data_IF_835932408468
#
_entry.id   IF_835932408468
#
_cell.length_a   1.000
_cell.length_b   1.000
_cell.length_c   1.000
_cell.angle_alpha   90.00
_cell.angle_beta   90.00
_cell.angle_gamma   90.00
#
_symmetry.space_group_name_H-M   'P 1'
#
loop_
_entity.id
_entity.type
_entity.pdbx_description
1 polymer ?
#
# COMPACT_ATOMS: atom_id res chain seq x y z
N UNK A 1 -34.60 1.57 -1.83
CA UNK A 1 -33.77 2.54 -1.94
C UNK A 1 -32.94 2.36 -3.86
N UNK A 2 -33.17 2.80 -4.54
CA UNK A 2 -31.89 2.44 -5.82
C UNK A 2 -30.68 2.68 -5.67
N UNK A 3 -29.76 1.44 -5.47
CA UNK A 3 -28.66 1.55 -5.67
C UNK A 3 -27.94 1.97 -6.78
N UNK A 4 -28.98 2.00 -8.09
CA UNK A 4 -28.23 2.85 -9.08
C UNK A 4 -27.82 4.60 -8.81
N UNK A 5 -28.66 5.11 -7.90
CA UNK A 5 -28.27 6.12 -6.99
C UNK A 5 -26.79 6.68 -6.32
N UNK A 6 -26.33 5.40 -5.73
CA UNK A 6 -25.23 5.45 -5.02
C UNK A 6 -24.28 5.84 -5.68
N UNK A 7 -22.94 6.20 -5.35
CA UNK A 7 -21.80 6.44 -5.67
C UNK A 7 -21.22 5.33 -5.59
N UNK A 8 -20.65 4.58 -7.31
CA UNK A 8 -20.05 3.20 -7.13
C UNK A 8 -19.08 2.51 -5.76
N UNK A 9 -18.17 3.73 -5.10
CA UNK A 9 -17.75 3.15 -3.97
C UNK A 9 -18.56 2.50 -2.80
N UNK A 10 -19.50 3.49 -2.60
CA UNK A 10 -19.98 2.75 -1.80
C UNK A 10 -21.60 1.55 -2.36
N UNK A 11 -21.52 1.18 -3.44
CA UNK A 11 -22.06 -0.04 -3.97
C UNK A 11 -21.30 -1.11 -3.45
N UNK A 12 -19.81 -0.70 -4.19
CA UNK A 12 -18.94 -1.99 -3.54
C UNK A 12 -18.33 -2.25 -2.50
N UNK A 13 -18.35 -1.18 -1.78
CA UNK A 13 -18.27 -1.29 0.08
C UNK A 13 -19.30 -1.99 0.30
N UNK A 14 -20.72 -2.10 0.43
CA UNK A 14 -22.05 -2.90 0.89
C UNK A 14 -21.59 -4.41 -0.05
N UNK A 15 -21.17 -4.17 -1.29
CA UNK A 15 -21.09 -5.61 -2.04
C UNK A 15 -20.28 -6.26 -0.88
N UNK A 16 -19.03 -5.59 -0.78
CA UNK A 16 -18.02 -6.68 0.28
C UNK A 16 -18.02 -7.21 1.28
N UNK A 17 -19.03 -5.82 2.33
CA UNK A 17 -19.70 -6.14 3.72
C UNK A 17 -20.63 -7.42 3.45
N UNK A 18 -21.47 -7.68 2.94
CA UNK A 18 -22.75 -8.48 2.28
C UNK A 18 -22.13 -9.61 1.76
N UNK A 19 -21.24 -9.99 0.91
CA UNK A 19 -20.85 -10.84 0.69
C UNK A 19 -19.80 -11.63 1.92
N UNK A 20 -19.20 -10.32 2.96
CA UNK A 20 -18.84 -11.39 3.94
C UNK A 20 -19.52 -11.96 5.12
N UNK A 21 -20.92 -11.13 5.55
CA UNK A 21 -22.21 -11.47 6.03
C UNK A 21 -22.41 -12.48 5.29
N UNK A 22 -22.82 -13.15 4.62
CA UNK A 22 -23.12 -14.24 4.10
C UNK A 22 -22.69 -15.62 4.41
N UNK A 23 -23.79 -16.47 5.27
CA UNK A 23 -23.10 -17.80 5.49
C UNK A 23 -23.31 -18.89 4.25
N UNK A 24 -22.85 -19.76 4.32
CA UNK A 24 -22.66 -20.87 3.41
C UNK A 24 -24.50 -21.23 2.92
N UNK A 25 -25.29 -21.19 3.78
CA UNK A 25 -26.74 -21.97 3.55
C UNK A 25 -27.29 -20.53 3.33
N UNK A 26 -26.90 -19.20 3.28
CA UNK A 26 -27.51 -18.29 2.55
C UNK A 26 -26.94 -17.84 1.10
N UNK A 27 -25.49 -18.39 1.09
CA UNK A 27 -24.71 -18.08 -0.06
C UNK A 27 -25.50 -19.46 -1.01
N UNK A 28 -25.84 -20.86 -0.66
CA UNK A 28 -26.30 -21.68 -1.22
C UNK A 28 -27.67 -21.45 -1.71
N UNK A 29 -28.61 -20.53 -1.13
CA UNK A 29 -29.83 -20.33 -1.03
C UNK A 29 -29.89 -18.95 -2.69
N UNK A 30 -29.10 -18.63 -2.27
CA UNK A 30 -28.79 -17.35 -3.39
C UNK A 30 -28.31 -17.83 -4.76
N UNK A 31 -27.69 -18.71 -4.74
CA UNK A 31 -27.09 -19.39 -6.31
C UNK A 31 -28.08 -20.56 -6.49
N UNK A 32 -29.54 -20.92 -5.92
CA UNK A 32 -30.03 -21.25 -6.40
C UNK A 32 -31.12 -20.21 -7.36
N UNK A 33 -31.09 -19.19 -7.64
CA UNK A 33 -31.95 -18.36 -8.45
C UNK A 33 -30.92 -17.73 -9.36
N UNK A 34 -31.54 -17.65 -10.27
CA UNK A 34 -30.35 -17.27 -11.52
C UNK A 34 -30.22 -15.62 -11.32
N UNK A 35 -30.57 -15.03 -10.70
CA UNK A 35 -30.28 -13.25 -10.12
C UNK A 35 -29.51 -13.51 -8.91
N UNK A 36 -29.87 -14.22 -8.09
CA UNK A 36 -28.78 -14.35 -6.91
C UNK A 36 -27.00 -15.10 -7.64
N UNK A 37 -27.14 -15.83 -8.34
CA UNK A 37 -25.92 -16.68 -8.91
C UNK A 37 -25.63 -15.53 -9.85
N UNK A 38 -25.81 -14.46 -10.52
CA UNK A 38 -25.12 -13.67 -10.94
C UNK A 38 -24.66 -12.80 -10.20
N UNK A 39 -25.48 -12.48 -9.07
CA UNK A 39 -24.95 -11.27 -7.97
C UNK A 39 -23.80 -11.65 -7.59
N UNK A 40 -23.83 -13.32 -7.20
CA UNK A 40 -22.46 -13.84 -6.40
C UNK A 40 -21.29 -13.78 -7.26
N UNK A 41 -21.53 -14.16 -8.55
CA UNK A 41 -20.73 -13.95 -9.67
C UNK A 41 -20.20 -12.19 -10.10
N UNK A 42 -20.83 -11.21 -9.39
CA UNK A 42 -20.38 -10.32 -9.64
C UNK A 42 -19.59 -9.42 -8.55
N UNK A 43 -20.29 -10.34 -7.59
CA UNK A 43 -19.40 -10.48 -5.93
C UNK A 43 -17.49 -10.85 -6.08
N UNK A 44 -17.91 -12.16 -6.56
CA UNK A 44 -16.56 -12.63 -7.29
C UNK A 44 -15.56 -11.72 -8.04
N UNK A 45 -16.11 -11.33 -8.98
CA UNK A 45 -15.37 -10.30 -9.70
C UNK A 45 -14.43 -8.94 -9.13
N UNK A 46 -15.44 -8.47 -8.44
CA UNK A 46 -15.64 -7.71 -7.42
C UNK A 46 -13.86 -7.86 -6.41
N UNK A 47 -14.27 -8.88 -6.23
CA UNK A 47 -13.12 -9.39 -5.54
C UNK A 47 -11.70 -10.12 -5.72
N UNK A 48 -11.94 -9.93 -7.12
CA UNK A 48 -10.81 -9.82 -7.62
C UNK A 48 -9.97 -8.59 -7.98
N UNK A 49 -11.05 -7.92 -8.52
CA UNK A 49 -10.63 -6.25 -8.93
C UNK A 49 -9.79 -5.46 -8.12
N UNK A 50 -8.97 -4.81 -8.60
CA UNK A 50 -8.46 -3.62 -7.33
C UNK A 50 -9.32 -2.78 -6.55
N UNK A 51 -9.23 -2.56 -5.62
CA UNK A 51 -10.14 -1.33 -4.89
C UNK A 51 -9.72 -0.31 -5.55
N UNK A 52 -10.98 0.23 -5.31
CA UNK A 52 -10.75 1.97 -6.19
C UNK A 52 -9.92 3.19 -4.93
N UNK A 53 -9.08 3.74 -5.52
CA UNK A 53 -8.82 4.66 -4.63
C UNK A 53 -9.77 5.75 -3.80
N UNK A 54 -9.60 6.07 -2.62
CA UNK A 54 -10.79 6.78 -1.71
C UNK A 54 -10.77 8.18 -2.50
N UNK A 55 -12.11 8.72 -2.87
CA UNK A 55 -12.65 10.14 -3.09
C UNK A 55 -12.51 10.84 -1.58
N UNK A 56 -12.32 11.95 -1.77
CA UNK A 56 -12.37 12.80 -0.52
C UNK A 56 -13.35 13.78 -0.90
N UNK A 57 -14.11 14.51 0.17
CA UNK A 57 -13.96 14.02 1.14
C UNK A 57 -14.75 12.80 1.49
N UNK A 58 -15.17 12.19 2.61
CA UNK A 58 -16.36 11.21 2.53
C UNK A 58 -17.13 12.01 3.21
N UNK A 59 -18.31 11.46 3.27
CA UNK A 59 -19.90 11.91 3.91
C UNK A 59 -19.72 11.70 5.55
N UNK A 60 -19.16 10.84 5.77
CA UNK A 60 -19.05 10.54 7.59
C UNK A 60 -17.56 9.97 7.91
N UNK A 61 -17.44 10.13 8.97
CA UNK A 61 -16.44 8.47 9.35
C UNK A 61 -16.53 7.46 9.72
N UNK A 62 -17.66 7.30 9.75
CA UNK A 62 -18.58 5.82 9.91
C UNK A 62 -18.45 5.49 8.19
N UNK A 63 -18.57 6.01 7.41
CA UNK A 63 -18.64 5.81 5.76
C UNK A 63 -16.96 5.26 5.22
N UNK A 64 -16.14 6.17 5.76
CA UNK A 64 -14.61 6.02 5.42
C UNK A 64 -14.23 4.93 6.23
N UNK A 65 -14.45 4.48 7.65
CA UNK A 65 -14.29 3.47 8.51
C UNK A 65 -14.60 2.25 8.07
N UNK A 66 -15.79 2.01 6.87
CA UNK A 66 -16.74 1.42 6.80
C UNK A 66 -15.65 0.68 5.13
N UNK A 67 -15.54 1.78 4.35
CA UNK A 67 -15.06 1.63 3.07
C UNK A 67 -13.26 0.87 3.23
N UNK A 68 -12.46 1.51 4.41
CA UNK A 68 -11.21 0.54 4.50
C UNK A 68 -11.31 -0.45 5.20
N UNK A 69 -12.33 -0.76 6.16
CA UNK A 69 -12.97 -2.08 6.99
C UNK A 69 -12.95 -3.22 5.67
N UNK A 70 -14.01 -3.23 4.66
CA UNK A 70 -14.43 -3.81 3.65
C UNK A 70 -13.28 -4.03 3.07
N UNK A 71 -12.04 -3.37 2.97
CA UNK A 71 -11.13 -3.79 2.16
C UNK A 71 -9.99 -4.76 2.98
N UNK A 72 -9.99 -4.46 4.25
CA UNK A 72 -9.25 -5.01 5.42
C UNK A 72 -9.62 -6.72 5.09
N UNK A 73 -10.94 -6.76 5.80
CA UNK A 73 -11.89 -8.01 5.38
C UNK A 73 -11.66 -8.64 4.51
N UNK A 74 -11.35 -8.37 3.20
CA UNK A 74 -11.56 -8.58 1.87
C UNK A 74 -9.94 -9.03 1.56
N UNK A 75 -8.81 -8.54 1.67
CA UNK A 75 -7.64 -8.34 1.44
C UNK A 75 -6.97 -9.02 2.40
N UNK A 76 -6.56 -8.73 3.72
CA UNK A 76 -5.76 -9.28 4.57
C UNK A 76 -6.07 -10.69 4.89
N UNK A 77 -5.14 -11.23 6.02
CA UNK A 77 -4.80 -12.24 5.94
C UNK A 77 -6.39 -12.33 7.12
N UNK A 78 -6.22 -13.81 7.81
CA UNK A 78 -7.08 -13.64 8.58
C UNK A 78 -7.18 -13.31 9.99
N UNK A 79 -5.83 -13.52 10.37
CA UNK A 79 -5.04 -12.89 11.56
C UNK A 79 -5.51 -10.77 11.68
N UNK A 80 -5.21 -10.30 10.55
CA UNK A 80 -5.21 -9.02 10.79
C UNK A 80 -6.68 -8.60 10.52
N UNK A 81 -7.75 -9.59 9.53
CA UNK A 81 -8.83 -9.48 9.66
C UNK A 81 -9.52 -9.32 11.07
N UNK A 82 -9.56 -10.22 11.63
CA UNK A 82 -9.50 -10.62 12.81
C UNK A 82 -9.56 -9.84 14.32
N UNK A 83 -8.11 -8.51 14.21
CA UNK A 83 -7.77 -8.03 14.70
C UNK A 83 -8.64 -6.54 14.80
N UNK A 84 -8.99 -6.45 13.48
CA UNK A 84 -9.90 -5.13 12.87
C UNK A 84 -11.16 -5.70 13.72
N UNK A 85 -11.69 -6.80 14.06
CA UNK A 85 -12.77 -7.11 14.45
C UNK A 85 -13.00 -7.26 16.15
N UNK A 86 -11.82 -7.01 16.31
CA UNK A 86 -11.56 -7.03 17.92
C UNK A 86 -11.08 -5.62 18.48
N UNK A 87 -11.86 -4.63 17.77
CA UNK A 87 -11.28 -2.81 17.18
C UNK A 87 -9.60 -3.05 17.66
N UNK A 88 -8.93 -4.02 17.15
CA UNK A 88 -7.07 -3.58 17.73
C UNK A 88 -6.70 -2.63 16.52
N UNK A 89 -5.68 -2.03 16.42
CA UNK A 89 -4.94 -1.20 15.22
C UNK A 89 -4.88 -1.80 14.43
N UNK A 90 -5.20 -1.59 12.99
CA UNK A 90 -5.06 -1.81 12.01
C UNK A 90 -4.53 -0.45 11.04
N UNK A 91 -3.60 -1.01 9.86
CA UNK A 91 -3.23 0.22 9.27
C UNK A 91 -3.19 0.10 7.82
N UNK A 92 -3.68 0.16 6.89
CA UNK A 92 -3.73 -0.18 5.86
C UNK A 92 -3.55 1.38 4.50
N UNK A 93 -2.58 0.41 3.73
CA UNK A 93 -1.88 1.26 2.89
C UNK A 93 -2.69 0.74 1.39
N UNK A 94 -3.21 2.25 0.31
CA UNK A 94 -3.81 2.38 -0.19
C UNK A 94 -3.37 2.83 -1.37
N UNK A 95 -2.39 1.86 -1.92
CA UNK A 95 -1.22 2.45 -3.32
C UNK A 95 -1.48 2.65 -4.71
N UNK A 96 -1.15 3.64 -4.94
CA UNK A 96 -1.51 3.77 -6.75
C UNK A 96 -0.75 3.75 -7.54
N UNK A 97 -0.53 2.79 -8.34
CA UNK A 97 0.51 2.52 -9.45
C UNK A 97 1.41 3.78 -9.90
N UNK A 98 2.35 3.92 -9.49
CA UNK A 98 2.70 5.39 -10.33
C UNK A 98 3.99 5.31 -10.37
N UNK A 99 4.82 6.08 -11.40
CA UNK A 99 6.37 5.68 -12.10
C UNK A 99 7.40 6.22 -10.92
N UNK A 100 8.17 5.05 -11.02
CA UNK A 100 9.43 6.07 -9.98
C UNK A 100 10.32 7.04 -10.79
N UNK A 101 10.07 7.27 -11.76
CA UNK A 101 10.80 8.65 -12.45
C UNK A 101 9.95 10.16 -11.78
N UNK A 102 8.74 9.38 -11.83
CA UNK A 102 8.14 10.85 -11.66
C UNK A 102 8.71 11.43 -10.55
N UNK A 103 8.38 13.20 -10.54
CA UNK A 103 8.89 13.96 -9.70
C UNK A 103 10.09 13.94 -9.79
N UNK A 104 10.79 14.00 -10.91
CA UNK A 104 12.21 13.68 -10.95
C UNK A 104 13.26 12.50 -10.22
N UNK A 105 12.08 11.73 -9.98
CA UNK A 105 12.67 10.43 -9.21
C UNK A 105 13.10 10.77 -7.93
N UNK A 106 11.94 11.69 -7.33
CA UNK A 106 11.84 12.47 -6.13
C UNK A 106 10.42 11.60 -5.21
N UNK A 107 9.88 10.40 -6.14
CA UNK A 107 8.92 10.36 -5.42
C UNK A 107 7.19 11.16 -5.73
N UNK A 108 6.21 10.70 -5.39
CA UNK A 108 5.00 11.19 -5.23
C UNK A 108 4.15 10.87 -3.76
N UNK A 109 3.25 11.81 -3.48
CA UNK A 109 2.64 11.88 -2.13
C UNK A 109 1.08 11.49 -3.50
N UNK A 110 0.72 10.68 -3.60
CA UNK A 110 -0.49 10.21 -4.13
C UNK A 110 -1.21 8.87 -3.72
N UNK A 111 -0.44 8.14 -3.15
CA UNK A 111 -1.37 6.85 -1.77
C UNK A 111 -1.69 7.46 -0.83
N UNK A 112 -2.60 6.62 0.03
CA UNK A 112 -3.03 7.12 1.54
C UNK A 112 -2.77 5.94 2.27
N UNK A 113 -2.21 6.50 3.75
CA UNK A 113 -2.15 5.28 4.43
C UNK A 113 -3.26 5.75 5.72
N UNK A 114 -4.20 4.54 6.01
CA UNK A 114 -4.91 5.23 6.51
C UNK A 114 -5.05 4.04 8.29
N UNK A 115 -5.25 4.92 9.08
CA UNK A 115 -5.00 4.24 10.48
C UNK A 115 -6.65 3.97 10.93
N UNK A 116 -6.52 2.63 11.19
CA UNK A 116 -8.33 2.05 11.57
C UNK A 116 -8.11 1.96 12.81
N UNK A 117 -8.96 2.27 13.92
CA UNK A 117 -9.29 2.41 15.60
C UNK A 117 -7.52 2.64 16.34
N UNK A 118 -7.10 3.67 15.52
CA UNK A 118 -6.03 4.34 16.49
C UNK A 118 -5.95 4.77 17.56
N UNK A 119 -5.46 4.83 18.70
CA UNK A 119 -5.19 4.95 20.12
C UNK A 119 -6.42 4.04 20.78
N UNK A 120 -6.99 2.77 20.41
CA UNK A 120 -8.40 1.82 20.32
C UNK A 120 -9.43 2.57 20.12
N UNK A 121 -9.57 3.42 19.86
CA UNK A 121 -11.10 4.40 19.54
C UNK A 121 -11.41 3.20 18.60
N UNK A 122 -12.63 2.52 18.59
CA UNK A 122 -13.58 1.58 18.18
C UNK A 122 -14.07 2.16 17.17
N UNK A 123 -13.47 1.72 15.69
CA UNK A 123 -14.27 2.70 14.42
C UNK A 123 -13.77 4.00 13.96
N UNK A 124 -12.86 4.48 14.53
CA UNK A 124 -11.94 5.20 14.25
C UNK A 124 -11.10 5.20 12.86
N UNK A 125 -10.56 6.04 11.79
CA UNK A 125 -10.36 6.29 10.62
C UNK A 125 -9.35 7.58 10.78
N UNK A 126 -8.20 7.95 10.06
CA UNK A 126 -7.62 8.66 10.13
C UNK A 126 -6.57 8.63 8.50
N UNK A 127 -6.87 9.21 7.46
CA UNK A 127 -6.00 9.39 6.27
C UNK A 127 -4.78 9.88 6.54
N UNK A 128 -3.44 9.77 5.50
CA UNK A 128 -2.32 10.85 5.62
C UNK A 128 -1.67 10.11 3.95
N UNK A 129 -1.72 11.47 3.75
CA UNK A 129 -1.10 11.41 2.15
C UNK A 129 0.57 10.49 1.98
N UNK A 130 0.63 9.49 1.38
CA UNK A 130 1.53 8.96 1.55
C UNK A 130 2.60 8.24 0.07
N UNK A 131 3.48 7.76 -0.19
CA UNK A 131 4.39 6.88 -0.90
C UNK A 131 4.53 5.65 -0.67
N UNK A 132 4.36 5.44 -1.55
CA UNK A 132 4.60 3.23 -1.23
C UNK A 132 5.53 2.70 -2.45
N UNK A 133 5.87 3.70 -3.11
CA UNK A 133 6.64 3.59 -4.64
C UNK A 133 7.98 4.12 -4.35
N UNK A 134 9.19 3.51 -4.59
CA UNK A 134 10.23 3.78 -4.73
C UNK A 134 10.64 5.33 -5.35
N UNK A 135 11.53 6.08 -5.18
CA UNK A 135 11.96 7.55 -5.64
C UNK A 135 13.16 6.74 -7.00
N UNK A 136 13.48 6.96 -7.93
CA UNK A 136 14.19 6.75 -8.89
C UNK A 136 15.42 7.13 -8.85
N UNK A 137 15.28 8.63 -7.93
CA UNK A 137 16.83 8.78 -7.36
C UNK A 137 17.83 8.16 -6.90
N UNK A 138 17.46 7.12 -6.31
CA UNK A 138 18.04 5.75 -5.93
C UNK A 138 18.30 4.63 -6.66
N UNK A 139 18.25 4.79 -7.87
CA UNK A 139 18.23 3.79 -8.83
C UNK A 139 19.76 3.74 -9.43
N UNK A 140 20.23 2.67 -9.71
CA UNK A 140 21.40 2.72 -10.61
C UNK A 140 21.59 3.26 -11.70
N UNK A 141 20.25 3.04 -13.11
CA UNK A 141 19.84 3.46 -13.75
C UNK A 141 20.36 4.60 -13.89
N UNK A 142 20.00 5.21 -12.84
CA UNK A 142 20.20 6.77 -12.73
C UNK A 142 21.31 7.51 -12.65
N UNK A 143 22.47 6.56 -12.21
CA UNK A 143 23.96 7.10 -12.63
C UNK A 143 24.58 7.55 -14.09
N UNK A 144 25.45 8.11 -13.69
CA UNK A 144 26.59 8.47 -14.42
C UNK A 144 27.80 7.54 -14.50
N UNK A 145 27.97 7.01 -15.93
CA UNK A 145 29.47 6.29 -16.32
C UNK A 145 30.34 7.03 -17.21
N UNK A 146 31.51 7.63 -16.58
CA UNK A 146 32.92 8.39 -17.63
C UNK A 146 31.63 9.28 -18.23
N UNK A 147 30.73 10.17 -17.03
CA UNK A 147 30.32 11.55 -17.74
C UNK A 147 28.58 11.24 -18.42
N UNK A 148 28.33 10.17 -18.87
CA UNK A 148 27.03 9.39 -19.61
C UNK A 148 26.41 9.04 -18.84
N UNK A 149 24.73 9.09 -18.62
CA UNK A 149 24.32 8.45 -17.87
C UNK A 149 23.93 6.72 -18.31
N UNK A 150 23.75 5.71 -17.21
CA UNK A 150 23.76 4.61 -17.37
C UNK A 150 22.34 4.27 -18.21
N UNK A 151 21.01 4.89 -18.22
CA UNK A 151 20.36 4.78 -18.88
C UNK A 151 19.14 6.09 -19.41
N UNK A 152 19.28 6.12 -20.76
CA UNK A 152 18.64 7.60 -21.01
C UNK A 152 17.31 7.40 -20.27
N UNK A 153 16.48 6.19 -20.68
CA UNK A 153 15.14 7.00 -19.85
C UNK A 153 15.20 7.33 -18.00
N UNK A 154 16.34 7.36 -17.51
CA UNK A 154 16.31 8.28 -16.25
C UNK A 154 16.57 9.89 -16.42
N UNK A 155 16.97 10.05 -18.09
CA UNK A 155 17.11 11.72 -17.89
C UNK A 155 16.43 12.50 -16.81
N UNK A 156 16.95 13.34 -16.26
CA UNK A 156 16.22 14.19 -15.53
C UNK A 156 15.90 13.96 -14.19
N UNK A 157 16.42 13.01 -13.54
CA UNK A 157 16.21 12.26 -12.29
C UNK A 157 17.08 12.97 -11.70
N UNK A 158 17.13 13.72 -10.56
CA UNK A 158 17.67 14.04 -9.38
C UNK A 158 18.39 12.82 -8.79
N UNK A 159 19.41 12.34 -8.63
CA UNK A 159 20.22 11.49 -8.22
C UNK A 159 20.62 11.12 -6.93
N UNK A 160 20.51 10.58 -6.11
CA UNK A 160 21.12 10.30 -4.52
C UNK A 160 22.17 10.41 -4.87
N UNK A 161 23.18 10.54 -3.27
CA UNK A 161 24.32 9.64 -3.44
C UNK A 161 24.58 8.19 -3.26
N UNK A 162 24.13 7.57 -2.85
CA UNK A 162 23.78 6.70 -2.91
C UNK A 162 22.52 5.87 -3.56
N UNK A 163 23.10 4.60 -4.31
CA UNK A 163 22.23 3.91 -5.05
C UNK A 163 21.77 2.40 -4.08
N UNK A 164 20.57 1.75 -4.00
CA UNK A 164 19.85 1.10 -3.49
C UNK A 164 19.39 -0.33 -4.37
N UNK A 165 19.14 -1.16 -3.78
CA UNK A 165 18.40 -2.31 -4.95
C UNK A 165 19.33 -3.28 -4.70
N UNK A 166 18.45 -4.33 -5.31
CA UNK A 166 19.78 -5.99 -5.82
C UNK A 166 19.27 -6.14 -7.15
N UNK A 167 20.38 -6.75 -7.83
CA UNK A 167 20.56 -7.28 -9.04
C UNK A 167 19.70 -8.69 -8.96
N UNK A 168 18.56 -8.64 -9.28
CA UNK A 168 17.86 -10.20 -9.36
C UNK A 168 17.92 -10.76 -9.83
N UNK A 169 17.96 -10.31 -11.21
CA UNK A 169 17.75 -11.06 -12.85
C UNK A 169 19.51 -11.10 -13.00
N UNK A 170 20.43 -10.81 -12.61
CA UNK A 170 21.92 -10.50 -12.78
C UNK A 170 22.33 -10.04 -14.29
N UNK A 171 21.65 -9.54 -14.75
CA UNK A 171 22.09 -7.84 -15.78
C UNK A 171 23.37 -7.26 -15.15
N UNK A 172 23.60 -7.17 -13.80
CA UNK A 172 25.06 -6.29 -13.42
C UNK A 172 24.09 -4.81 -13.10
N UNK A 173 23.10 -4.62 -12.68
CA UNK A 173 22.14 -3.35 -12.68
C UNK A 173 21.63 -4.03 -11.48
N UNK A 174 21.49 -3.11 -10.73
CA UNK A 174 20.51 -3.17 -9.45
C UNK A 174 19.33 -2.75 -9.31
N UNK A 175 18.23 -3.58 -9.02
CA UNK A 175 17.20 -3.56 -9.36
C UNK A 175 16.50 -2.41 -8.38
N UNK A 176 15.31 -1.48 -8.77
CA UNK A 176 14.59 -0.82 -7.66
C UNK A 176 13.86 -1.64 -6.83
N UNK A 177 13.06 -1.60 -5.88
CA UNK A 177 12.43 -2.35 -5.18
C UNK A 177 10.93 -1.74 -4.55
N UNK A 178 9.88 -2.10 -4.69
CA UNK A 178 8.84 -1.74 -3.83
C UNK A 178 8.42 -2.92 -2.64
N UNK A 179 7.58 -2.97 -1.76
CA UNK A 179 6.98 -3.59 -0.94
C UNK A 179 5.99 -4.53 -1.84
N UNK A 180 5.76 -5.94 -1.74
CA UNK A 180 5.17 -6.66 -2.61
C UNK A 180 3.58 -6.33 -1.60
N UNK A 181 2.30 -5.89 -2.53
CA UNK A 181 0.92 -6.18 -1.77
C UNK A 181 0.50 -7.09 -0.70
N UNK A 182 0.01 -6.85 0.45
CA UNK A 182 -0.07 -7.59 1.27
C UNK A 182 -0.42 -7.38 2.56
N UNK A 183 -0.28 -8.46 3.74
CA UNK A 183 0.12 -8.54 4.77
C UNK A 183 0.98 -8.85 5.53
N UNK A 184 1.63 -7.64 6.21
CA UNK A 184 3.36 -7.36 7.42
C UNK A 184 2.51 -7.33 8.61
N UNK A 185 3.00 -7.38 9.70
CA UNK A 185 3.35 -7.07 11.18
C UNK A 185 4.59 -6.15 11.49
N UNK A 186 4.09 -5.39 11.68
CA UNK A 186 5.04 -3.80 12.00
C UNK A 186 5.15 -3.89 13.74
N UNK A 187 6.25 -2.82 14.12
CA UNK A 187 6.09 -2.61 15.20
C UNK A 187 7.28 -1.56 15.42
N UNK A 188 7.18 -0.71 15.95
CA UNK A 188 8.13 0.29 16.33
C UNK A 188 9.93 -0.12 16.13
N UNK A 189 10.59 0.33 15.28
CA UNK A 189 12.07 0.67 14.65
C UNK A 189 12.82 0.47 16.35
N UNK A 190 12.17 1.05 17.22
CA UNK A 190 13.22 1.21 18.85
C UNK A 190 14.58 2.61 18.56
N UNK A 191 14.48 2.86 17.51
CA UNK A 191 14.81 4.40 17.39
C UNK A 191 14.46 5.20 16.05
N UNK A 192 15.44 6.14 15.98
CA UNK A 192 14.77 7.07 14.94
C UNK A 192 15.71 6.78 13.42
N UNK A 193 14.35 7.05 12.80
CA UNK A 193 15.35 7.13 11.41
C UNK A 193 14.89 7.99 10.47
N UNK A 194 15.61 9.14 10.06
CA UNK A 194 15.33 10.25 9.43
C UNK A 194 14.96 11.11 10.44
N UNK A 195 15.67 11.02 11.38
CA UNK A 195 14.97 12.77 12.51
C UNK A 195 13.38 11.95 13.04
N UNK A 196 13.32 10.59 12.81
CA UNK A 196 11.89 10.66 13.31
C UNK A 196 11.72 8.69 14.09
N UNK A 197 10.71 8.75 14.77
CA UNK A 197 9.94 7.24 14.96
C UNK A 197 9.81 6.92 13.63
N UNK A 198 10.15 5.76 13.55
CA UNK A 198 9.81 4.78 12.29
C UNK A 198 9.32 2.77 12.58
N UNK A 199 8.42 2.44 11.92
CA UNK A 199 8.21 0.96 11.69
C UNK A 199 9.00 0.34 11.29
N UNK A 200 9.40 -1.27 11.69
CA UNK A 200 9.80 -1.78 10.76
C UNK A 200 8.97 -3.47 11.33
N UNK A 201 8.77 -4.33 9.89
CA UNK A 201 8.26 -5.59 9.86
C UNK A 201 8.81 -6.57 10.62
N UNK A 202 8.40 -7.42 11.69
CA UNK A 202 9.03 -8.49 12.64
C UNK A 202 9.63 -9.83 11.79
N UNK A 203 8.94 -9.98 10.57
CA UNK A 203 9.60 -10.83 9.24
C UNK A 203 10.23 -10.23 8.16
N UNK A 204 10.99 -11.16 7.72
CA UNK A 204 11.22 -10.73 5.97
C UNK A 204 10.02 -10.46 5.12
N UNK A 205 10.30 -9.08 4.11
CA UNK A 205 9.00 -8.90 3.55
C UNK A 205 9.65 -9.37 2.17
N UNK A 206 8.63 -9.51 1.02
CA UNK A 206 8.44 -9.57 -0.21
C UNK A 206 8.45 -8.29 -1.20
N UNK A 207 9.37 -8.05 -1.78
CA UNK A 207 9.13 -6.98 -2.78
C UNK A 207 9.14 -7.58 -4.12
N UNK A 208 8.70 -6.39 -5.40
CA UNK A 208 8.52 -6.66 -6.60
C UNK A 208 9.71 -5.59 -6.72
N UNK A 209 10.26 -6.06 -8.13
CA UNK A 209 11.81 -5.75 -8.38
C UNK A 209 11.13 -4.82 -9.87
N UNK A 210 12.17 -3.78 -10.08
CA UNK A 210 12.07 -3.26 -11.72
C UNK A 210 13.00 -3.67 -12.12
N UNK A 211 13.12 -4.98 -13.14
CA UNK A 211 14.48 -5.71 -13.64
C UNK A 211 14.55 -4.66 -14.98
N UNK A 212 12.92 -4.66 -15.38
CA UNK A 212 13.41 -4.36 -17.08
C UNK A 212 13.82 -2.43 -17.04
N UNK A 213 13.57 -1.84 -15.81
CA UNK A 213 14.38 -1.02 -15.48
C UNK A 213 13.34 0.68 -16.73
N UNK A 214 12.09 0.10 -16.61
CA UNK A 214 10.97 0.99 -16.70
C UNK A 214 10.74 2.08 -16.29
N UNK A 215 11.20 1.88 -14.51
CA UNK A 215 10.06 2.96 -13.50
C UNK A 215 8.56 2.17 -13.44
N UNK A 216 8.46 1.23 -13.47
CA UNK A 216 7.13 0.39 -13.37
C UNK A 216 7.51 -0.71 -12.76
N UNK A 217 6.25 -1.40 -11.41
CA UNK A 217 6.41 -2.27 -11.34
C UNK A 217 5.28 -3.33 -11.76
N UNK A 218 5.38 -4.03 -12.78
CA UNK A 218 4.30 -4.91 -13.58
C UNK A 218 4.53 -5.90 -13.89
N UNK A 219 3.30 -6.96 -14.61
CA UNK A 219 3.90 -8.57 -15.13
C UNK A 219 4.70 -8.62 -16.47
N UNK A 220 5.53 -7.25 -17.00
CA UNK A 220 6.24 -7.41 -17.56
C UNK A 220 8.20 -7.67 -17.48
N UNK A 221 7.96 -7.46 -16.22
CA UNK A 221 9.17 -7.91 -15.09
C UNK A 221 9.47 -9.03 -14.91
N UNK A 222 10.49 -9.97 -15.74
CA UNK A 222 10.61 -11.27 -15.74
C UNK A 222 11.38 -11.37 -14.02
N UNK A 223 11.48 -12.49 -13.24
CA UNK A 223 11.39 -12.59 -12.11
C UNK A 223 11.79 -11.88 -10.61
N UNK A 224 10.82 -10.73 -10.86
CA UNK A 224 10.71 -9.45 -9.97
C UNK A 224 9.88 -9.74 -9.13
N UNK A 225 9.80 -11.02 -8.66
CA UNK A 225 9.67 -11.41 -7.30
C UNK A 225 10.79 -11.70 -6.44
N UNK A 226 11.53 -10.68 -5.44
CA UNK A 226 12.52 -11.27 -4.50
C UNK A 226 11.15 -11.40 -3.01
N UNK A 227 11.61 -12.73 -2.92
CA UNK A 227 10.79 -13.01 -1.52
C UNK A 227 11.12 -12.47 -0.21
N UNK A 228 12.87 -12.28 -0.43
CA UNK A 228 13.32 -12.49 1.30
C UNK A 228 14.69 -11.13 0.87
N UNK A 229 15.47 -10.81 0.03
CA UNK A 229 16.52 -10.13 -0.69
C UNK A 229 16.55 -8.64 0.40
N UNK A 230 15.05 -8.20 0.37
CA UNK A 230 15.24 -6.92 0.99
C UNK A 230 15.58 -7.02 2.69
N UNK A 231 15.28 -8.17 3.52
CA UNK A 231 15.25 -8.36 4.71
C UNK A 231 14.14 -7.70 5.24
N UNK A 232 14.39 -7.01 6.31
CA UNK A 232 13.25 -5.97 6.79
C UNK A 232 13.33 -4.63 7.24
N UNK A 233 13.87 -4.54 5.83
CA UNK A 233 14.30 -3.25 5.56
C UNK A 233 13.37 -1.81 4.89
N UNK A 234 12.17 -2.51 4.31
CA UNK A 234 11.06 -1.72 4.13
C UNK A 234 10.36 -0.99 5.08
N UNK A 235 10.21 0.27 5.50
CA UNK A 235 9.92 0.45 6.99
C UNK A 235 8.82 1.55 6.64
N UNK A 236 8.35 2.16 7.71
CA UNK A 236 6.77 2.80 7.53
C UNK A 236 7.81 4.42 8.49
N UNK A 237 8.28 5.25 7.93
CA UNK A 237 8.77 6.64 8.48
C UNK A 237 8.00 7.85 7.82
N UNK A 238 9.06 9.05 8.06
CA UNK A 238 8.91 9.98 7.53
C UNK A 238 9.54 10.53 6.07
N UNK A 239 8.53 11.34 5.45
CA UNK A 239 9.60 11.37 4.28
C UNK A 239 9.65 13.23 4.07
N UNK A 240 10.04 13.72 3.12
CA UNK A 240 10.26 15.23 3.03
C UNK A 240 8.88 15.97 2.77
N UNK A 241 9.24 17.12 2.42
CA UNK A 241 7.97 18.09 1.76
C UNK A 241 7.46 17.28 0.71
N UNK A 242 8.59 17.45 -0.70
CA UNK A 242 8.44 17.36 -2.22
C UNK A 242 9.53 15.96 -2.58
N UNK A 243 9.97 15.64 -1.63
CA UNK A 243 10.91 14.11 -1.85
C UNK A 243 10.61 13.18 -0.65
N UNK A 244 10.26 12.20 -1.19
CA UNK A 244 9.58 11.03 -0.35
C UNK A 244 10.90 10.63 0.25
N UNK A 245 12.13 10.26 -0.07
CA UNK A 245 13.34 9.77 0.58
C UNK A 245 13.20 8.60 0.85
N UNK A 246 12.47 7.52 0.22
CA UNK A 246 12.52 6.54 -0.23
C UNK A 246 12.91 5.71 -1.22
N UNK A 247 13.70 4.78 -0.89
CA UNK A 247 14.15 3.99 -1.97
C UNK A 247 13.07 2.03 -1.88
N UNK A 248 12.18 2.50 -1.11
CA UNK A 248 10.80 1.12 -1.23
C UNK A 248 10.33 1.53 -0.09
N UNK A 249 10.37 2.14 1.14
CA UNK A 249 10.03 2.12 2.18
C UNK A 249 8.65 2.90 1.87
N UNK A 250 7.68 2.58 2.63
CA UNK A 250 6.73 3.75 2.76
C UNK A 250 6.29 4.63 3.85
N UNK A 251 6.03 5.96 3.21
CA UNK A 251 6.67 7.01 3.30
C UNK A 251 5.38 8.32 3.81
N UNK A 252 5.20 8.96 4.89
CA UNK A 252 3.98 9.60 4.79
C UNK A 252 4.51 10.76 4.96
N UNK A 253 4.26 12.05 4.20
CA UNK A 253 4.66 13.49 4.04
C UNK A 253 5.09 13.92 5.72
N UNK A 254 6.24 15.25 5.47
CA UNK A 254 6.55 15.55 6.81
C UNK A 254 5.44 16.10 7.40
N UNK A 255 4.90 16.55 7.00
CA UNK A 255 3.74 17.81 7.67
C UNK A 255 2.31 17.27 8.54
N UNK A 256 2.40 15.80 7.98
CA UNK A 256 1.35 14.61 8.45
C UNK A 256 2.02 13.90 9.40
N UNK A 257 3.12 13.55 9.50
CA UNK A 257 3.90 12.78 10.24
C UNK A 257 3.38 12.58 11.75
N UNK A 258 3.50 13.65 12.34
CA UNK A 258 3.11 14.20 13.66
C UNK A 258 1.27 13.74 14.00
N UNK A 259 0.69 13.79 13.16
CA UNK A 259 -0.50 13.44 13.25
C UNK A 259 -0.89 11.78 13.35
N UNK A 260 0.24 11.15 12.38
CA UNK A 260 0.10 9.96 12.50
C UNK A 260 0.62 8.95 13.59
N UNK A 261 1.90 9.59 13.71
CA UNK A 261 2.22 8.86 14.99
C UNK A 261 1.12 9.12 16.44
N UNK A 262 0.66 10.56 16.20
CA UNK A 262 -0.50 10.42 17.42
C UNK A 262 -1.72 9.32 17.13
N UNK A 263 -2.17 9.41 16.10
CA UNK A 263 -3.25 8.25 15.23
C UNK A 263 -2.51 6.84 16.03
N UNK A 264 -1.83 6.52 15.86
CA UNK A 264 -0.99 5.10 16.29
C UNK A 264 -0.91 5.23 17.89
N UNK A 265 -0.70 6.30 18.62
CA UNK A 265 -0.75 6.07 19.94
C UNK A 265 0.76 5.62 20.50
N UNK A 266 0.47 5.46 21.45
CA UNK A 266 2.00 5.04 22.60
C UNK A 266 2.27 3.01 21.96
N UNK A 267 3.37 2.61 22.07
CA UNK A 267 4.39 1.53 21.65
C UNK A 267 3.35 0.49 20.66
N UNK A 268 3.46 1.18 19.14
CA UNK A 268 2.32 0.69 18.14
C UNK A 268 2.68 -0.64 18.14
N UNK A 269 1.82 -1.56 17.81
CA UNK A 269 1.97 -2.95 16.81
C UNK A 269 0.79 -3.13 16.23
N UNK A 270 1.10 -3.26 15.13
CA UNK A 270 -0.24 -3.56 14.13
C UNK A 270 0.01 -4.32 13.08
N UNK A 271 -0.72 -4.70 12.38
CA UNK A 271 -1.24 -5.21 10.76
C UNK A 271 -1.05 -4.10 9.84
N UNK A 272 0.20 -4.29 9.30
CA UNK A 272 0.13 -3.18 8.14
C UNK A 272 -0.24 -4.31 6.78
N UNK A 273 -1.70 -3.91 6.06
CA UNK A 273 -2.55 -3.86 5.21
C UNK A 273 -2.19 -3.40 3.91
N UNK A 274 -1.49 -3.80 2.75
CA UNK A 274 -0.97 -3.03 1.39
C UNK A 274 -1.59 -3.38 0.58
N UNK A 275 -2.38 -3.02 -0.23
CA UNK A 275 -2.89 -3.18 -1.59
C UNK A 275 -2.65 -2.36 -2.77
N UNK A 276 -2.87 -2.96 -4.00
CA UNK A 276 -2.76 -2.11 -5.06
C UNK A 276 -4.61 -1.39 -5.41
N UNK A 277 -4.16 0.10 -5.71
CA UNK A 277 -5.79 0.40 -6.18
C UNK A 277 -5.81 0.96 -7.48
N UNK A 278 -6.40 1.11 -8.11
CA UNK A 278 -7.08 2.11 -9.19
C UNK A 278 -7.42 3.39 -9.30
#
# INVERSE_FOLDING_TARGET
>A
MDLAKLHPQLVTTASRLADRALTWEARAALNRTPDGARLLLEWSEQRRARPELPRFPFLSTEMAYAYCASIVHQRATPQASRALEQARLVVLGLRRETSTLDNKGLGVYDDYIAVLNGWNRRGSVKFFPASTEPGAQYAQRATKVGGKLLDDRYKGVQTARHVHGEDVDRDGIRDAGRLLAGTYFFKDLGREFLDAPAFQAVAPQTVERDTNGDGRFTLSDADRIDPKGVGRTMYIHRGGMNNTGSAGCQTIRKDYYPAFLSALGKDPRFFYVLVDCR
#
